data_IF_897227850926
#
_entry.id   IF_897227850926
#
_cell.length_a   1.000
_cell.length_b   1.000
_cell.length_c   1.000
_cell.angle_alpha   90.00
_cell.angle_beta   90.00
_cell.angle_gamma   90.00
#
_symmetry.space_group_name_H-M   'P 1'
#
loop_
_entity.id
_entity.type
_entity.pdbx_description
1 polymer ?
#
# COMPACT_ATOMS: atom_id res chain seq x y z
N UNK A 1 20.20 -30.08 -11.25
CA UNK A 1 19.57 -29.72 -10.38
C UNK A 1 20.54 -28.07 -10.36
N UNK A 2 22.22 -28.30 -9.82
CA UNK A 2 23.40 -26.79 -10.70
C UNK A 2 22.54 -25.80 -11.56
N UNK A 3 21.99 -26.09 -12.57
CA UNK A 3 22.00 -25.37 -13.46
C UNK A 3 20.83 -25.13 -13.26
N UNK A 4 19.63 -25.56 -13.11
CA UNK A 4 18.18 -25.13 -12.87
C UNK A 4 18.52 -24.04 -11.93
N UNK A 5 19.03 -24.30 -10.72
CA UNK A 5 19.18 -23.35 -9.83
C UNK A 5 19.72 -22.06 -10.70
N UNK A 6 20.67 -22.11 -10.78
CA UNK A 6 21.31 -20.66 -11.51
C UNK A 6 20.63 -19.72 -12.93
N UNK A 7 19.86 -20.84 -13.66
CA UNK A 7 18.42 -19.94 -14.61
C UNK A 7 17.75 -18.90 -13.62
N UNK A 8 17.26 -19.50 -12.26
CA UNK A 8 15.99 -18.93 -11.62
C UNK A 8 16.86 -17.77 -10.77
N UNK A 9 17.47 -17.79 -10.31
CA UNK A 9 18.43 -17.03 -9.38
C UNK A 9 18.81 -15.67 -10.68
N UNK A 10 18.76 -16.14 -11.86
CA UNK A 10 19.61 -14.70 -13.39
C UNK A 10 18.01 -14.09 -12.96
N UNK A 11 17.04 -14.90 -13.33
CA UNK A 11 15.66 -13.93 -13.77
C UNK A 11 15.26 -13.77 -12.44
N UNK A 12 15.50 -14.03 -11.12
CA UNK A 12 14.87 -12.96 -9.98
C UNK A 12 16.12 -12.00 -9.94
N UNK A 13 17.00 -11.86 -10.35
CA UNK A 13 18.33 -10.67 -10.37
C UNK A 13 17.56 -9.69 -11.80
N UNK A 14 17.62 -9.80 -12.53
CA UNK A 14 17.09 -9.26 -13.70
C UNK A 14 16.14 -8.55 -13.57
N UNK A 15 14.82 -9.29 -12.83
CA UNK A 15 13.48 -8.95 -12.25
C UNK A 15 13.76 -8.19 -11.22
N UNK A 16 14.54 -8.37 -10.01
CA UNK A 16 14.31 -7.42 -9.10
C UNK A 16 15.49 -5.74 -9.47
N UNK A 17 16.44 -5.90 -10.40
CA UNK A 17 16.95 -4.92 -11.03
C UNK A 17 16.08 -3.98 -11.53
N UNK A 18 15.40 -4.56 -12.67
CA UNK A 18 14.98 -4.10 -13.22
C UNK A 18 13.09 -3.07 -12.68
N UNK A 19 12.87 -4.04 -11.66
CA UNK A 19 12.11 -3.46 -10.73
C UNK A 19 12.25 -2.15 -9.79
N UNK A 20 14.04 -2.33 -9.28
CA UNK A 20 14.23 -1.23 -8.67
C UNK A 20 14.89 -0.40 -9.92
N UNK A 21 15.04 0.27 -10.58
CA UNK A 21 15.24 0.49 -11.59
C UNK A 21 14.17 1.19 -12.50
N UNK A 22 13.17 1.09 -12.21
CA UNK A 22 11.65 1.46 -12.82
C UNK A 22 10.86 1.99 -11.57
N UNK A 23 11.21 1.51 -10.70
CA UNK A 23 10.61 2.50 -9.39
C UNK A 23 11.37 3.80 -8.83
N UNK A 24 12.27 3.53 -8.73
CA UNK A 24 13.59 4.89 -7.92
C UNK A 24 13.54 5.70 -8.84
N UNK A 25 13.18 6.10 -9.98
CA UNK A 25 12.66 7.15 -10.70
C UNK A 25 11.72 8.07 -9.99
N UNK A 26 10.33 7.15 -9.56
CA UNK A 26 9.46 7.51 -8.96
C UNK A 26 9.44 8.83 -7.56
N UNK A 27 10.46 8.02 -6.80
CA UNK A 27 10.63 8.59 -5.48
C UNK A 27 11.78 9.73 -5.77
N UNK A 28 12.55 9.86 -6.44
CA UNK A 28 14.04 11.09 -7.14
C UNK A 28 13.57 12.46 -7.95
N UNK A 29 12.08 11.91 -8.32
CA UNK A 29 11.67 12.79 -9.67
C UNK A 29 11.49 14.56 -8.95
N UNK A 30 11.29 14.07 -7.86
CA UNK A 30 11.26 15.57 -7.21
C UNK A 30 12.43 16.65 -7.03
N UNK A 31 13.34 15.71 -6.43
CA UNK A 31 14.71 16.24 -6.14
C UNK A 31 15.44 16.65 -7.27
N UNK A 32 14.68 16.03 -8.44
CA UNK A 32 15.95 15.98 -10.19
C UNK A 32 15.95 17.71 -10.66
N UNK A 33 16.94 18.76 -11.28
CA UNK A 33 17.19 19.42 -11.45
C UNK A 33 15.86 20.00 -12.42
N UNK A 34 15.55 19.06 -13.29
CA UNK A 34 14.48 18.69 -14.42
C UNK A 34 13.02 18.29 -14.00
N UNK A 35 13.08 18.03 -13.03
CA UNK A 35 11.91 17.06 -12.86
C UNK A 35 11.88 15.63 -13.57
N UNK A 36 10.82 15.51 -13.65
CA UNK A 36 10.71 14.04 -15.08
C UNK A 36 11.59 13.51 -15.86
N UNK A 37 12.01 15.43 -16.45
CA UNK A 37 12.95 15.89 -17.76
C UNK A 37 14.38 14.97 -17.32
N UNK A 38 14.58 14.87 -16.51
CA UNK A 38 16.49 14.95 -16.16
C UNK A 38 16.83 13.21 -16.74
N UNK A 39 18.15 13.67 -17.62
CA UNK A 39 18.33 12.45 -18.15
C UNK A 39 18.47 11.22 -17.24
N UNK A 40 19.33 11.44 -16.10
CA UNK A 40 19.13 9.81 -15.18
C UNK A 40 18.04 9.48 -14.91
N UNK A 41 16.69 10.30 -14.87
CA UNK A 41 15.34 9.55 -14.74
C UNK A 41 14.80 8.87 -15.77
N UNK A 42 14.84 9.78 -17.21
CA UNK A 42 14.67 8.85 -18.34
C UNK A 42 15.15 7.64 -18.29
N UNK A 43 16.44 7.86 -18.55
CA UNK A 43 17.50 6.31 -18.39
C UNK A 43 17.18 5.19 -17.74
N UNK A 44 17.11 5.66 -16.55
CA UNK A 44 16.74 4.70 -15.31
C UNK A 44 14.80 4.05 -15.74
N UNK A 45 14.31 4.92 -15.91
CA UNK A 45 12.96 4.27 -16.63
C UNK A 45 12.66 3.14 -18.14
N UNK A 46 13.90 3.97 -18.78
CA UNK A 46 13.70 3.04 -20.37
C UNK A 46 14.82 2.52 -19.89
N UNK A 47 15.70 2.01 -19.36
CA UNK A 47 16.61 0.42 -18.73
C UNK A 47 15.70 0.13 -18.20
N UNK A 48 15.45 0.46 -16.64
CA UNK A 48 13.92 -0.46 -16.08
C UNK A 48 13.07 -1.24 -16.71
N UNK A 49 12.51 -0.18 -18.07
CA UNK A 49 11.05 -0.76 -18.49
C UNK A 49 12.00 -2.02 -19.40
N UNK A 50 13.18 -2.15 -19.97
CA UNK A 50 13.55 -2.94 -21.18
C UNK A 50 14.02 -4.03 -20.45
N UNK A 51 14.80 -3.77 -19.15
CA UNK A 51 15.23 -4.91 -18.31
C UNK A 51 13.89 -6.12 -17.77
N UNK A 52 12.43 -5.07 -17.49
CA UNK A 52 11.56 -5.89 -17.41
C UNK A 52 10.59 -6.25 -18.68
N UNK A 53 10.76 -5.81 -19.77
CA UNK A 53 10.58 -6.49 -21.36
C UNK A 53 11.17 -7.72 -21.40
N UNK A 54 12.95 -7.31 -20.89
CA UNK A 54 13.50 -8.71 -21.44
C UNK A 54 12.89 -10.10 -20.45
N UNK A 55 13.01 -9.64 -19.07
CA UNK A 55 12.38 -10.50 -18.08
C UNK A 55 11.52 -11.15 -18.76
N UNK A 56 10.74 -10.70 -19.51
CA UNK A 56 9.25 -11.28 -19.80
C UNK A 56 9.53 -11.68 -20.92
N UNK A 57 10.06 -11.83 -21.70
CA UNK A 57 10.21 -12.33 -22.73
C UNK A 57 11.44 -13.41 -22.63
N UNK A 58 12.37 -13.09 -21.71
CA UNK A 58 13.28 -14.86 -21.60
C UNK A 58 12.67 -15.93 -20.74
N UNK A 59 11.48 -14.80 -19.97
CA UNK A 59 10.60 -16.31 -18.94
C UNK A 59 9.39 -16.44 -19.69
N UNK A 60 9.12 -16.39 -21.04
CA UNK A 60 8.09 -17.28 -21.65
C UNK A 60 8.85 -17.85 -22.59
N UNK A 61 9.79 -18.10 -22.92
CA UNK A 61 10.55 -18.12 -24.11
C UNK A 61 11.69 -18.97 -24.01
N UNK A 62 12.78 -18.83 -22.95
CA UNK A 62 13.97 -18.98 -22.91
C UNK A 62 14.41 -19.57 -21.25
N UNK A 63 13.51 -19.39 -20.22
CA UNK A 63 13.24 -20.42 -18.73
C UNK A 63 13.40 -21.64 -19.37
N UNK A 64 14.12 -22.23 -18.73
CA UNK A 64 14.19 -23.83 -18.78
C UNK A 64 13.03 -24.36 -16.98
N UNK A 65 13.11 -23.71 -16.28
CA UNK A 65 12.22 -23.40 -15.34
C UNK A 65 11.32 -22.11 -15.12
N UNK A 66 10.49 -21.39 -15.33
CA UNK A 66 9.54 -20.57 -15.55
C UNK A 66 9.91 -20.44 -13.98
N UNK A 67 10.03 -18.82 -13.70
CA UNK A 67 9.75 -18.56 -11.96
C UNK A 67 8.17 -18.13 -11.69
N UNK A 68 7.56 -17.68 -12.79
CA UNK A 68 5.90 -17.24 -13.10
C UNK A 68 5.16 -18.51 -14.08
N UNK A 69 4.53 -19.62 -13.53
CA UNK A 69 3.50 -20.25 -14.34
C UNK A 69 2.89 -19.87 -15.46
N UNK A 70 2.81 -19.69 -16.57
CA UNK A 70 1.23 -19.16 -17.12
C UNK A 70 -0.15 -19.32 -17.12
N UNK A 71 -0.05 -20.81 -15.93
CA UNK A 71 -1.80 -21.16 -16.14
C UNK A 71 -2.15 -20.29 -14.36
N UNK A 72 -0.93 -20.03 -13.83
CA UNK A 72 -1.07 -18.81 -12.78
C UNK A 72 -1.69 -17.62 -12.86
N UNK A 73 -1.05 -16.63 -13.73
CA UNK A 73 -1.60 -15.56 -14.78
C UNK A 73 -2.51 -15.52 -15.64
N UNK A 74 -2.91 -17.12 -15.98
CA UNK A 74 -4.87 -17.19 -16.66
C UNK A 74 -5.61 -17.26 -15.51
N UNK A 75 -5.42 -17.56 -13.98
CA UNK A 75 -6.84 -17.96 -13.24
C UNK A 75 -7.34 -16.93 -12.83
N UNK A 76 -8.34 -16.61 -13.48
CA UNK A 76 -9.22 -15.41 -12.49
C UNK A 76 -9.62 -15.28 -11.27
N UNK A 77 -8.78 -16.16 -10.65
CA UNK A 77 -9.30 -15.78 -8.64
C UNK A 77 -8.08 -15.53 -8.40
N UNK A 78 -6.40 -15.62 -9.51
CA UNK A 78 -5.66 -15.22 -8.66
C UNK A 78 -4.87 -14.12 -9.34
N UNK A 79 -5.30 -13.49 -10.54
CA UNK A 79 -5.51 -12.35 -11.07
C UNK A 79 -6.69 -11.47 -10.03
N UNK A 80 -7.33 -12.14 -9.67
CA UNK A 80 -8.66 -11.38 -8.79
C UNK A 80 -8.09 -10.86 -7.00
N UNK A 81 -7.14 -12.08 -6.73
CA UNK A 81 -6.76 -11.54 -5.67
C UNK A 81 -5.13 -10.99 -5.20
N UNK A 82 -4.52 -10.70 -6.42
CA UNK A 82 -3.35 -10.14 -6.66
C UNK A 82 -3.42 -8.14 -7.14
N UNK A 83 -4.55 -8.55 -8.00
CA UNK A 83 -5.06 -6.91 -8.43
C UNK A 83 -5.81 -6.22 -7.19
N UNK A 84 -6.95 -7.30 -6.32
CA UNK A 84 -7.44 -6.90 -5.12
C UNK A 84 -6.32 -6.19 -4.12
N UNK A 85 -4.95 -7.15 -3.82
CA UNK A 85 -4.19 -7.01 -3.08
C UNK A 85 -2.81 -5.29 -3.25
N UNK A 86 -2.70 -5.31 -4.92
CA UNK A 86 -2.27 -4.30 -5.07
C UNK A 86 -3.01 -3.09 -5.10
N UNK A 87 -4.14 -2.87 -5.17
CA UNK A 87 -5.32 -1.85 -5.14
C UNK A 87 -5.62 -1.86 -3.39
N UNK A 88 -5.44 -2.73 -2.40
CA UNK A 88 -5.79 -2.69 -1.39
C UNK A 88 -4.27 -1.68 -0.86
N UNK A 89 -3.27 -2.14 -0.76
CA UNK A 89 -1.51 -1.85 -1.01
C UNK A 89 -1.29 -0.35 -1.33
N UNK A 90 -2.09 -0.13 -2.54
CA UNK A 90 -1.88 1.17 -3.17
C UNK A 90 -2.47 2.22 -2.58
N UNK A 91 -3.96 1.82 -2.07
CA UNK A 91 -4.69 2.92 -1.19
C UNK A 91 -4.40 2.64 0.16
N UNK A 92 -3.95 2.22 0.82
CA UNK A 92 -3.32 1.98 2.01
C UNK A 92 -1.95 2.74 2.27
N UNK A 93 -1.34 2.68 1.09
CA UNK A 93 0.13 3.17 1.28
C UNK A 93 -0.41 5.48 1.16
N UNK A 94 -1.34 4.87 0.33
CA UNK A 94 -1.58 6.71 0.04
C UNK A 94 -1.48 7.74 0.77
N UNK A 95 -2.34 7.20 2.20
CA UNK A 95 -2.41 7.68 3.09
C UNK A 95 -2.05 7.62 4.66
N UNK A 96 -1.63 6.44 4.82
CA UNK A 96 -0.98 6.43 5.80
C UNK A 96 0.60 6.94 5.92
N UNK A 97 1.43 6.94 4.78
CA UNK A 97 2.99 7.28 4.84
C UNK A 97 3.07 9.23 5.46
N UNK A 98 2.03 9.75 5.08
CA UNK A 98 2.24 10.74 6.07
C UNK A 98 1.19 11.23 7.40
N UNK A 99 0.76 9.69 7.74
CA UNK A 99 -0.58 10.15 9.22
C UNK A 99 0.70 10.32 10.32
N UNK A 100 1.81 9.99 10.56
CA UNK A 100 2.31 9.99 11.84
C UNK A 100 3.04 11.62 11.90
N UNK A 101 3.54 12.01 10.97
CA UNK A 101 3.60 13.14 10.81
C UNK A 101 2.61 14.28 11.30
N UNK A 102 1.53 14.07 10.63
CA UNK A 102 -0.03 14.55 10.87
C UNK A 102 -0.31 14.63 12.60
N UNK A 103 -0.01 13.36 13.09
CA UNK A 103 -0.25 12.99 14.71
C UNK A 103 0.64 13.97 15.32
N UNK A 104 1.54 13.69 15.07
CA UNK A 104 2.76 14.93 15.59
C UNK A 104 2.49 16.62 15.66
N UNK A 105 1.95 17.19 14.54
CA UNK A 105 1.72 18.05 14.35
C UNK A 105 0.21 18.75 14.39
N UNK A 106 -0.80 18.11 13.95
CA UNK A 106 -2.20 18.22 14.01
C UNK A 106 -2.51 18.14 15.88
N UNK A 107 -1.96 17.20 16.48
CA UNK A 107 -2.70 16.30 17.40
C UNK A 107 -1.41 17.02 18.69
N UNK A 108 -0.47 17.30 18.81
CA UNK A 108 1.05 17.31 19.38
C UNK A 108 1.50 16.10 20.00
N UNK A 109 1.01 15.09 19.20
CA UNK A 109 1.69 14.05 20.29
C UNK A 109 3.14 13.65 19.81
N UNK A 110 3.75 13.20 21.41
CA UNK A 110 5.01 12.35 21.04
C UNK A 110 5.22 11.74 19.66
N UNK A 111 6.72 11.20 19.37
CA UNK A 111 6.87 10.37 18.33
C UNK A 111 6.62 9.21 18.97
N UNK A 112 6.45 9.10 20.11
CA UNK A 112 6.33 7.43 20.59
C UNK A 112 5.18 7.13 20.45
N UNK A 113 4.13 7.95 20.80
CA UNK A 113 2.32 8.11 21.23
C UNK A 113 1.71 8.09 19.61
N UNK A 114 2.51 8.93 19.25
CA UNK A 114 1.88 8.55 17.65
C UNK A 114 2.11 7.37 16.57
N UNK A 115 3.78 7.16 16.64
CA UNK A 115 3.70 5.36 16.81
C UNK A 115 2.81 4.55 16.92
N UNK A 116 3.11 4.28 18.47
CA UNK A 116 1.52 3.97 19.22
C UNK A 116 0.23 3.61 18.50
N UNK A 117 -0.49 4.66 18.11
CA UNK A 117 -1.52 5.29 17.46
C UNK A 117 -1.63 4.42 16.19
N UNK A 118 -0.26 4.37 15.02
CA UNK A 118 -0.39 3.80 13.79
C UNK A 118 -0.04 2.24 14.61
N UNK A 119 0.62 2.10 15.01
CA UNK A 119 1.01 0.76 15.02
C UNK A 119 -0.65 -0.19 15.54
N UNK A 120 -1.35 0.26 15.97
CA UNK A 120 -2.63 -0.31 16.49
C UNK A 120 -3.46 -0.77 15.69
N UNK A 121 -3.02 -0.36 14.13
CA UNK A 121 -3.99 -1.07 13.20
C UNK A 121 -2.93 -2.81 12.58
N UNK A 122 -1.84 -2.72 13.19
CA UNK A 122 -1.50 -3.78 13.15
C UNK A 122 -1.47 -4.97 14.24
N UNK A 123 -1.42 -4.37 15.18
CA UNK A 123 -1.77 -4.91 16.50
C UNK A 123 -3.08 -5.57 16.23
N UNK A 124 -4.09 -4.92 16.14
CA UNK A 124 -5.89 -5.26 15.31
C UNK A 124 -5.54 -6.66 14.87
N UNK A 125 -5.36 -5.92 13.69
CA UNK A 125 -5.51 -6.66 12.29
C UNK A 125 -4.99 -8.31 12.69
N UNK A 126 -3.40 -7.89 13.72
CA UNK A 126 -2.76 -9.31 13.79
C UNK A 126 -3.89 -10.37 14.43
N UNK A 127 -5.00 -9.88 15.65
CA UNK A 127 -5.93 -10.72 16.36
C UNK A 127 -6.91 -10.61 15.63
N UNK A 128 -7.37 -9.76 14.53
CA UNK A 128 -8.99 -10.04 13.86
C UNK A 128 -8.70 -11.24 13.03
N UNK A 129 -7.55 -11.60 12.03
CA UNK A 129 -7.04 -12.17 11.22
C UNK A 129 -6.77 -13.81 12.04
N UNK A 130 -6.83 -14.29 12.91
CA UNK A 130 -7.31 -15.61 13.56
C UNK A 130 -8.77 -15.43 14.18
N UNK A 131 -9.97 -14.43 13.95
CA UNK A 131 -11.08 -14.73 14.04
C UNK A 131 -11.56 -14.62 12.91
N UNK A 132 -11.44 -14.08 11.95
CA UNK A 132 -11.78 -13.99 10.48
C UNK A 132 -11.19 -15.15 10.17
N UNK A 133 -10.19 -16.02 10.61
CA UNK A 133 -9.87 -17.22 9.86
C UNK A 133 -10.43 -18.58 10.26
N UNK A 134 -10.78 -18.44 12.00
CA UNK A 134 -11.45 -19.20 12.24
C UNK A 134 -13.18 -19.14 11.78
N UNK A 135 -13.92 -18.35 11.26
CA UNK A 135 -14.79 -17.80 11.33
C UNK A 135 -15.53 -18.10 9.69
N UNK A 136 -14.67 -18.21 8.32
CA UNK A 136 -14.29 -18.27 7.36
C UNK A 136 -14.31 -19.93 7.17
N UNK A 137 -13.24 -20.63 7.93
CA UNK A 137 -13.30 -21.79 8.42
C UNK A 137 -14.51 -22.48 8.66
N UNK A 138 -14.95 -22.13 9.84
CA UNK A 138 -17.07 -22.80 9.87
C UNK A 138 -17.95 -22.57 8.89
N UNK A 139 -17.71 -21.31 8.07
CA UNK A 139 -18.67 -21.06 7.07
C UNK A 139 -18.11 -21.74 5.34
N UNK A 140 -17.60 -21.94 5.24
CA UNK A 140 -16.67 -22.59 4.16
C UNK A 140 -15.93 -22.06 3.29
N UNK A 141 -16.53 -20.56 2.71
CA UNK A 141 -16.52 -19.87 1.55
C UNK A 141 -16.00 -18.12 2.10
N UNK A 142 -14.94 -17.84 1.35
CA UNK A 142 -14.44 -16.71 1.77
C UNK A 142 -15.05 -15.66 1.29
N UNK A 143 -15.89 -15.34 0.05
CA UNK A 143 -16.52 -14.41 -1.08
C UNK A 143 -16.74 -13.32 -0.66
N UNK A 144 -17.97 -14.29 0.27
CA UNK A 144 -19.12 -13.39 1.27
C UNK A 144 -18.18 -12.03 2.24
N UNK A 145 -17.17 -12.34 2.80
CA UNK A 145 -16.41 -11.64 3.71
C UNK A 145 -15.99 -10.10 3.14
N UNK A 146 -15.74 -10.46 1.63
CA UNK A 146 -15.01 -9.13 0.89
C UNK A 146 -16.56 -8.65 0.68
N UNK A 147 -17.59 -8.89 0.45
CA UNK A 147 -18.47 -7.47 0.39
C UNK A 147 -18.76 -7.17 1.67
N UNK A 148 -18.55 -7.60 2.73
CA UNK A 148 -18.56 -6.62 4.24
C UNK A 148 -17.65 -5.56 4.54
N UNK A 149 -15.86 -6.46 3.57
CA UNK A 149 -14.90 -5.60 3.86
C UNK A 149 -14.64 -4.02 2.67
N UNK A 150 -15.07 -4.42 2.17
CA UNK A 150 -14.84 -3.28 1.29
C UNK A 150 -15.89 -2.09 1.60
N UNK A 151 -16.86 -2.08 1.71
CA UNK A 151 -17.89 -1.11 2.27
C UNK A 151 -17.65 -0.41 3.77
N UNK A 152 -16.88 -1.46 4.56
CA UNK A 152 -16.34 -1.01 5.56
C UNK A 152 -15.20 -0.22 5.71
N UNK A 153 -14.19 -0.77 4.80
CA UNK A 153 -13.21 -0.36 4.66
C UNK A 153 -13.15 1.29 3.66
N UNK A 154 -14.00 1.59 3.08
CA UNK A 154 -14.32 2.99 1.98
C UNK A 154 -14.71 3.52 3.08
N UNK A 155 -15.89 3.24 4.24
CA UNK A 155 -16.73 3.88 5.12
C UNK A 155 -15.64 4.30 6.08
N UNK A 156 -14.57 3.39 6.90
CA UNK A 156 -13.34 3.99 7.48
C UNK A 156 -12.82 4.98 6.98
N UNK A 157 -12.27 4.61 5.85
CA UNK A 157 -11.69 5.84 5.03
C UNK A 157 -12.59 7.64 4.87
N UNK A 158 -13.28 6.85 4.85
CA UNK A 158 -14.58 8.35 4.93
C UNK A 158 -14.72 8.68 5.43
N UNK A 159 -14.34 7.94 7.15
CA UNK A 159 -14.76 8.69 8.29
C UNK A 159 -13.25 9.16 8.79
N UNK A 160 -12.44 9.10 8.09
CA UNK A 160 -11.02 9.46 8.31
C UNK A 160 -11.18 11.16 7.80
N UNK A 161 -11.66 11.06 6.45
CA UNK A 161 -11.88 11.98 6.07
C UNK A 161 -12.41 13.44 6.32
N UNK A 162 -13.58 12.86 7.83
CA UNK A 162 -14.16 13.63 8.21
C UNK A 162 -13.56 14.31 9.61
N UNK A 163 -12.64 13.41 10.45
CA UNK A 163 -11.93 13.31 11.59
C UNK A 163 -10.59 14.05 11.66
N UNK A 164 -9.90 14.08 10.34
CA UNK A 164 -8.95 14.83 10.28
C UNK A 164 -9.27 16.29 9.95
N UNK A 165 -9.86 16.84 11.01
CA UNK A 165 -10.07 18.20 11.16
C UNK A 165 -8.35 18.60 12.42
N UNK A 166 -8.47 20.24 12.07
CA UNK A 166 -7.64 20.46 13.51
C UNK A 166 -8.21 20.49 14.65
N UNK A 167 -7.92 19.86 15.80
CA UNK A 167 -8.97 19.65 17.39
C UNK A 167 -9.39 18.74 17.21
N UNK A 168 -9.39 17.39 16.34
CA UNK A 168 -10.17 16.82 16.82
C UNK A 168 -9.72 15.54 17.99
N UNK A 169 -10.62 15.04 19.02
CA UNK A 169 -9.99 14.31 20.05
C UNK A 169 -9.04 13.16 18.86
N UNK A 170 -8.01 12.50 19.70
CA UNK A 170 -7.35 11.44 18.88
C UNK A 170 -7.92 10.04 19.03
N UNK A 171 -8.74 9.81 20.07
CA UNK A 171 -9.63 8.66 20.40
C UNK A 171 -10.37 8.18 18.80
N UNK A 172 -10.66 9.42 17.95
CA UNK A 172 -11.45 9.17 16.88
C UNK A 172 -10.68 8.60 15.71
N UNK A 173 -9.45 8.90 15.60
CA UNK A 173 -8.59 8.53 14.83
C UNK A 173 -8.17 7.32 14.63
N UNK A 174 -8.27 6.42 16.27
CA UNK A 174 -7.90 5.47 16.86
C UNK A 174 -9.26 4.31 16.40
N UNK A 175 -10.33 4.81 16.43
CA UNK A 175 -11.56 4.40 16.47
C UNK A 175 -11.58 3.91 14.97
N UNK A 176 -10.61 4.97 13.53
CA UNK A 176 -10.93 4.88 12.39
C UNK A 176 -10.01 3.49 11.92
N UNK A 177 -8.96 3.59 12.96
CA UNK A 177 -7.88 2.66 12.27
C UNK A 177 -8.37 1.09 12.67
N UNK A 178 -9.18 1.33 13.76
CA UNK A 178 -9.75 -0.12 14.19
C UNK A 178 -10.42 -0.87 12.84
N UNK A 179 -11.17 0.25 12.52
CA UNK A 179 -12.71 -0.54 11.06
C UNK A 179 -11.33 -0.79 10.04
N UNK A 180 -10.39 -0.01 9.79
CA UNK A 180 -9.40 -0.23 8.47
C UNK A 180 -8.64 -1.21 9.12
N UNK A 181 -8.25 -1.80 10.24
CA UNK A 181 -7.65 -2.91 10.93
C UNK A 181 -9.01 -3.82 10.30
N UNK A 182 -10.28 -3.87 10.80
CA UNK A 182 -10.85 -4.80 10.35
C UNK A 182 -11.06 -5.46 8.81
N UNK A 183 -11.17 -4.26 8.01
CA UNK A 183 -11.36 -4.33 6.44
C UNK A 183 -10.15 -4.96 6.12
N UNK A 184 -8.71 -4.31 6.52
CA UNK A 184 -7.57 -4.62 5.85
C UNK A 184 -7.00 -6.23 6.01
N UNK A 185 -7.15 -6.82 7.32
CA UNK A 185 -7.42 -8.11 8.01
C UNK A 185 -8.08 -9.10 6.84
N UNK A 186 -9.31 -8.85 6.67
CA UNK A 186 -9.95 -9.49 5.46
C UNK A 186 -9.72 -9.23 4.37
N UNK A 187 -8.87 -8.89 3.83
CA UNK A 187 -8.10 -8.28 2.52
C UNK A 187 -6.99 -9.70 2.47
N UNK A 188 -6.36 -9.19 3.46
CA UNK A 188 -5.14 -10.19 3.33
C UNK A 188 -5.14 -11.34 3.82
N UNK A 189 -6.18 -12.03 4.27
CA UNK A 189 -6.86 -13.11 4.53
C UNK A 189 -7.23 -13.54 3.51
N UNK A 190 -7.65 -13.22 2.28
CA UNK A 190 -8.92 -13.97 1.66
C UNK A 190 -7.96 -13.70 0.38
N UNK A 191 -6.66 -12.83 0.36
CA UNK A 191 -6.26 -13.12 -0.49
C UNK A 191 -5.49 -14.08 -0.71
N UNK A 192 -4.54 -14.50 0.32
CA UNK A 192 -3.61 -15.42 0.60
C UNK A 192 -4.49 -16.67 0.49
N UNK A 193 -5.33 -17.04 0.74
CA UNK A 193 -6.71 -18.22 1.09
C UNK A 193 -7.17 -18.12 -0.24
N UNK A 194 -7.82 -17.24 -1.40
CA UNK A 194 -7.98 -17.52 -2.43
C UNK A 194 -6.86 -17.89 -3.85
N UNK A 195 -5.49 -17.36 -3.17
CA UNK A 195 -4.38 -18.30 -4.34
C UNK A 195 -4.01 -19.84 -3.84
N UNK A 196 -4.38 -20.09 -2.35
CA UNK A 196 -4.38 -20.98 -1.97
C UNK A 196 -5.12 -22.64 -2.01
N UNK A 197 -6.53 -21.54 -2.43
CA UNK A 197 -7.54 -22.18 -2.97
C UNK A 197 -7.43 -22.35 -3.98
N UNK A 198 -6.62 -21.78 -5.20
CA UNK A 198 -6.95 -22.03 -6.52
C UNK A 198 -6.22 -22.67 -7.43
N UNK A 199 -4.45 -22.67 -6.48
CA UNK A 199 -3.56 -23.44 -6.88
C UNK A 199 -3.16 -24.85 -6.12
N UNK A 200 -2.54 -25.82 -7.07
CA UNK A 200 -1.83 -26.93 -6.70
C UNK A 200 -1.06 -26.55 -5.48
N UNK A 201 -0.70 -27.71 -4.44
CA UNK A 201 0.13 -27.63 -3.81
C UNK A 201 2.01 -27.21 -4.08
N UNK A 202 1.84 -27.78 -5.44
CA UNK A 202 3.65 -27.58 -5.36
C UNK A 202 4.13 -25.74 -5.88
N UNK A 203 2.59 -25.50 -6.07
CA UNK A 203 2.71 -23.92 -6.40
C UNK A 203 2.01 -22.70 -5.99
N UNK A 204 1.98 -23.16 -4.53
CA UNK A 204 1.88 -22.35 -3.85
C UNK A 204 2.47 -21.18 -3.21
N UNK A 205 3.59 -21.62 -3.50
CA UNK A 205 4.57 -20.59 -2.76
C UNK A 205 4.94 -20.12 -3.96
N UNK A 206 5.45 -20.12 -5.03
CA UNK A 206 5.18 -19.36 -6.59
C UNK A 206 3.95 -18.30 -6.47
N UNK A 207 2.53 -18.84 -6.13
CA UNK A 207 1.94 -18.10 -6.29
C UNK A 207 1.53 -16.88 -5.18
N UNK A 208 2.24 -17.13 -4.19
CA UNK A 208 2.61 -16.24 -3.27
C UNK A 208 3.17 -15.60 -2.93
N UNK A 209 4.34 -15.84 -3.86
CA UNK A 209 5.63 -14.89 -4.44
C UNK A 209 5.51 -14.10 -5.02
N UNK A 210 4.36 -14.03 -6.09
CA UNK A 210 3.76 -13.41 -7.01
C UNK A 210 2.94 -12.60 -6.51
N UNK A 211 1.97 -12.56 -5.33
CA UNK A 211 0.96 -12.02 -4.58
C UNK A 211 1.92 -10.75 -4.17
N UNK A 212 2.95 -11.13 -3.20
CA UNK A 212 3.68 -10.60 -2.53
C UNK A 212 4.65 -9.13 -2.91
N UNK A 213 5.19 -10.04 -4.29
CA UNK A 213 5.68 -8.69 -4.94
C UNK A 213 5.25 -7.69 -5.77
N UNK A 214 3.56 -7.93 -6.12
CA UNK A 214 2.38 -6.93 -6.91
C UNK A 214 2.12 -6.31 -6.09
N UNK A 215 1.74 -6.98 -4.60
CA UNK A 215 1.32 -5.93 -3.41
C UNK A 215 2.16 -5.16 -3.25
N UNK A 216 3.64 -5.25 -3.16
CA UNK A 216 4.95 -4.31 -3.08
C UNK A 216 4.94 -3.44 -3.81
N UNK A 217 4.59 -3.64 -5.34
CA UNK A 217 4.73 -2.52 -5.89
C UNK A 217 3.54 -1.87 -6.13
N UNK A 218 2.32 -2.13 -5.07
CA UNK A 218 1.15 -1.20 -4.93
C UNK A 218 1.46 -0.18 -3.99
N UNK A 219 2.33 -0.70 -2.75
CA UNK A 219 2.63 0.07 -2.24
C UNK A 219 3.45 1.12 -2.45
N UNK A 220 4.74 0.65 -3.24
CA UNK A 220 5.31 1.45 -3.55
C UNK A 220 4.75 2.68 -4.87
N UNK A 221 3.69 2.23 -5.48
CA UNK A 221 3.54 3.29 -6.30
C UNK A 221 2.56 4.28 -5.58
N UNK A 222 2.19 3.71 -4.17
CA UNK A 222 0.97 4.30 -3.17
C UNK A 222 2.36 5.53 -2.56
N UNK A 223 3.01 4.82 -2.42
CA UNK A 223 4.34 6.23 -1.83
C UNK A 223 4.47 7.08 -2.87
N UNK A 224 4.76 6.97 -4.11
CA UNK A 224 4.85 7.73 -4.89
C UNK A 224 4.06 8.53 -5.02
N UNK A 225 2.82 8.19 -5.44
CA UNK A 225 1.38 8.90 -5.35
C UNK A 225 1.38 9.86 -4.18
N UNK A 226 1.44 9.51 -3.06
CA UNK A 226 1.46 10.39 -1.61
C UNK A 226 2.37 11.05 -1.81
N UNK A 227 3.45 11.66 -2.28
CA UNK A 227 4.63 12.40 -2.28
C UNK A 227 4.46 13.18 -3.14
N UNK A 228 3.98 12.73 -4.35
CA UNK A 228 3.44 13.81 -5.37
C UNK A 228 2.50 14.82 -5.04
N UNK A 229 1.60 14.12 -4.29
CA UNK A 229 0.54 14.82 -4.37
C UNK A 229 0.84 15.83 -2.58
N UNK A 230 1.97 15.40 -2.00
CA UNK A 230 2.23 16.28 -0.79
C UNK A 230 3.39 17.52 -1.26
N UNK A 231 3.88 17.31 -2.27
CA UNK A 231 4.79 18.26 -2.91
C UNK A 231 4.03 19.09 -3.89
N UNK A 232 2.91 18.93 -4.38
CA UNK A 232 2.37 19.69 -5.17
C UNK A 232 0.90 20.54 -4.55
N UNK A 233 1.00 19.83 -2.82
CA UNK A 233 -0.42 20.95 -2.58
C UNK A 233 0.43 21.06 -0.64
N UNK A 234 0.77 20.62 -0.19
CA UNK A 234 1.38 20.97 1.34
C UNK A 234 1.87 21.97 0.83
N UNK A 235 2.85 22.71 0.12
CA UNK A 235 3.84 23.39 -0.37
C UNK A 235 2.84 24.74 -0.57
N UNK A 236 1.72 24.71 -1.49
CA UNK A 236 1.05 25.76 -2.13
C UNK A 236 0.12 26.15 -0.92
N UNK A 237 0.01 24.85 0.23
CA UNK A 237 -1.43 25.54 0.69
C UNK A 237 -0.15 26.38 2.60
N UNK A 238 1.04 25.90 2.78
CA UNK A 238 1.72 26.12 3.56
C UNK A 238 1.98 28.02 2.86
N UNK A 239 2.33 28.29 1.39
CA UNK A 239 2.76 29.87 0.86
C UNK A 239 1.10 30.44 1.38
N UNK A 240 -0.32 29.88 0.89
CA UNK A 240 -1.18 30.13 1.33
C UNK A 240 -1.34 31.07 2.91
N UNK A 241 -1.22 30.15 3.57
CA UNK A 241 -1.63 30.15 5.11
C UNK A 241 -0.69 30.28 6.22
N UNK A 242 0.35 30.20 5.45
CA UNK A 242 1.91 30.76 6.65
C UNK A 242 1.55 32.75 6.68
N UNK A 243 1.69 32.98 8.19
CA UNK A 243 2.24 34.78 7.94
C UNK A 243 3.52 34.89 7.95
N UNK A 244 3.37 36.31 7.43
CA UNK A 244 4.55 37.27 6.88
C UNK A 244 6.23 37.19 7.88
N UNK A 245 5.73 36.83 8.82
CA UNK A 245 6.66 36.56 10.04
C UNK A 245 7.26 35.41 9.52
N UNK A 246 6.73 34.30 9.54
CA UNK A 246 7.42 32.89 9.55
C UNK A 246 7.64 32.37 7.66
N UNK A 247 7.91 33.43 6.97
CA UNK A 247 7.79 32.69 5.44
C UNK A 247 8.78 33.23 4.85
N UNK A 248 10.13 33.68 5.74
CA UNK A 248 11.61 33.31 5.74
C UNK A 248 11.95 32.04 5.79
N UNK A 249 11.31 31.44 6.94
CA UNK A 249 11.33 30.20 7.56
C UNK A 249 10.85 29.17 6.69
N UNK A 250 10.21 29.30 5.64
CA UNK A 250 9.21 28.39 4.88
C UNK A 250 9.55 26.95 4.24
N UNK A 251 11.12 27.00 3.52
CA UNK A 251 11.64 25.55 3.39
C UNK A 251 12.06 24.88 4.44
N UNK A 252 12.45 25.18 5.83
CA UNK A 252 12.60 24.36 6.69
C UNK A 252 11.50 24.18 7.30
N UNK A 253 10.21 24.78 7.39
CA UNK A 253 9.13 24.59 7.71
C UNK A 253 8.20 23.43 6.98
N UNK A 254 8.83 23.28 5.60
CA UNK A 254 8.40 22.19 4.49
C UNK A 254 9.31 20.79 4.73
N UNK A 255 10.42 20.68 4.95
CA UNK A 255 11.77 20.29 4.79
C UNK A 255 11.43 19.57 6.70
N UNK A 256 11.40 19.82 7.42
CA UNK A 256 11.86 19.53 8.74
C UNK A 256 10.50 19.52 9.74
N UNK A 257 10.12 18.50 9.94
CA UNK A 257 8.95 18.02 11.00
C UNK A 257 9.28 18.52 12.83
N UNK A 258 10.60 18.44 12.72
CA UNK A 258 11.27 19.05 13.76
C UNK A 258 10.96 20.86 14.07
N UNK A 259 11.24 21.08 12.86
CA UNK A 259 10.96 23.36 13.05
C UNK A 259 9.95 23.33 12.92
N UNK A 260 8.62 21.91 12.64
CA UNK A 260 7.04 22.25 12.48
C UNK A 260 6.73 22.14 13.97
N UNK A 261 6.89 21.37 14.12
CA UNK A 261 6.78 20.87 16.22
C UNK A 261 7.29 21.96 17.45
N UNK A 262 8.50 22.68 16.71
CA UNK A 262 9.21 24.09 17.63
C UNK A 262 7.89 24.81 17.70
N UNK A 263 7.17 25.12 16.94
CA UNK A 263 6.19 26.26 17.12
C UNK A 263 5.36 25.91 18.13
N UNK A 264 5.04 26.87 19.16
CA UNK A 264 3.84 26.91 20.09
C UNK A 264 2.60 26.67 19.34
N UNK A 265 1.72 25.45 20.05
CA UNK A 265 0.48 25.43 19.84
C UNK A 265 -0.55 26.11 20.24
N UNK A 266 -1.15 26.38 19.29
CA UNK A 266 -1.96 28.29 19.36
C UNK A 266 -1.56 29.12 18.54
N UNK A 267 0.08 28.96 18.12
CA UNK A 267 0.66 30.04 17.73
C UNK A 267 -0.29 30.22 15.60
N UNK A 268 -0.06 31.68 15.88
CA UNK A 268 -0.56 31.64 14.09
C UNK A 268 0.21 30.75 13.31
N UNK A 269 1.29 30.98 13.20
CA UNK A 269 2.71 29.70 12.46
C UNK A 269 1.91 28.41 12.71
N UNK A 270 2.02 27.89 13.72
CA UNK A 270 1.19 26.43 14.04
C UNK A 270 -0.46 25.93 13.76
N UNK A 271 -1.15 26.93 13.82
CA UNK A 271 -2.45 26.79 13.19
C UNK A 271 -2.01 26.68 11.65
N UNK A 272 -1.71 27.65 11.15
CA UNK A 272 -0.97 27.77 9.95
C UNK A 272 -0.79 26.23 9.04
N UNK A 273 0.39 25.85 9.89
CA UNK A 273 0.84 24.90 9.87
C UNK A 273 -0.35 23.20 9.70
N UNK A 274 -0.93 23.16 10.51
CA UNK A 274 -2.18 21.93 10.54
C UNK A 274 -3.45 22.82 9.94
N UNK A 275 -3.41 23.66 9.24
CA UNK A 275 -3.86 24.01 8.26
C UNK A 275 -3.62 23.21 7.01
N UNK A 276 -2.58 23.68 6.54
CA UNK A 276 -1.53 23.45 5.59
C UNK A 276 -1.95 21.56 5.41
N UNK A 277 -1.53 20.99 7.03
CA UNK A 277 -1.75 19.42 6.75
C UNK A 277 -2.80 18.71 6.84
N UNK A 278 -4.01 19.53 7.07
CA UNK A 278 -5.54 18.56 7.08
C UNK A 278 -5.90 19.42 5.24
N UNK A 279 -5.32 20.26 4.95
CA UNK A 279 -5.77 20.44 3.44
C UNK A 279 -5.03 19.07 2.61
N UNK A 280 -4.03 19.14 2.85
CA UNK A 280 -3.27 17.79 1.91
C UNK A 280 -3.57 16.19 2.64
N UNK A 281 -3.92 16.04 3.62
CA UNK A 281 -4.03 15.15 4.17
C UNK A 281 -5.74 14.51 3.57
N UNK A 282 -6.47 15.75 3.67
CA UNK A 282 -7.53 15.04 2.39
C UNK A 282 -7.92 14.77 1.52
N UNK A 283 -6.89 15.13 0.60
CA UNK A 283 -6.50 14.85 -0.64
C UNK A 283 -5.73 13.59 -0.78
N UNK A 284 -5.15 13.11 -0.11
CA UNK A 284 -4.22 11.83 0.40
C UNK A 284 -5.24 10.70 0.43
N UNK A 285 -6.39 11.16 1.06
CA UNK A 285 -7.45 10.18 1.76
C UNK A 285 -8.75 9.95 0.31
N UNK A 286 -8.54 11.27 -0.23
CA UNK A 286 -9.66 11.30 -1.26
C UNK A 286 -9.74 10.50 -2.07
N UNK A 287 -8.32 10.29 -2.43
CA UNK A 287 -7.17 9.56 -3.70
C UNK A 287 -7.36 7.88 -3.38
N UNK A 288 -6.99 7.68 -1.90
CA UNK A 288 -6.66 6.07 -1.47
C UNK A 288 -8.58 5.65 -1.53
N UNK A 289 -9.45 7.01 -1.06
CA UNK A 289 -10.88 5.93 -1.30
C UNK A 289 -11.42 5.70 -2.53
N UNK A 290 -10.72 6.43 -3.47
CA UNK A 290 -11.20 6.59 -4.94
C UNK A 290 -10.93 5.35 -5.29
N UNK A 291 -9.33 4.79 -5.11
CA UNK A 291 -8.95 4.13 -5.63
C UNK A 291 -9.62 2.50 -4.93
N UNK A 292 -9.78 2.52 -4.01
CA UNK A 292 -11.06 1.40 -3.59
C UNK A 292 -11.69 1.37 -4.05
N UNK A 293 -12.72 1.97 -5.32
CA UNK A 293 -13.71 1.93 -5.91
C UNK A 293 -13.09 0.43 -7.07
N UNK A 294 -12.10 0.43 -7.25
CA UNK A 294 -11.25 -0.82 -8.36
C UNK A 294 -11.29 -2.56 -7.47
N UNK A 295 -11.50 -1.85 -6.38
CA UNK A 295 -11.48 -3.52 -5.03
C UNK A 295 -12.43 -4.16 -5.76
N UNK A 296 -14.03 -3.67 -5.88
CA UNK A 296 -15.06 -4.23 -6.26
C UNK A 296 -15.02 -5.16 -7.88
N UNK A 297 -14.41 -4.22 -9.33
CA UNK A 297 -14.46 -5.30 -10.52
C UNK A 297 -13.67 -6.92 -10.06
N UNK A 298 -12.46 -6.15 -9.08
CA UNK A 298 -11.43 -7.71 -8.64
C UNK A 298 -12.34 -8.42 -7.59
N UNK A 299 -12.67 -8.17 -6.74
CA UNK A 299 -13.72 -9.22 -6.16
C UNK A 299 -14.86 -10.04 -6.99
N UNK A 300 -15.10 -9.67 -8.00
CA UNK A 300 -16.58 -10.12 -8.85
C UNK A 300 -15.20 -11.21 -9.39
N UNK A 301 -14.33 -10.46 -9.88
CA UNK A 301 -13.55 -11.74 -11.07
C UNK A 301 -13.05 -13.05 -9.86
N UNK A 302 -13.13 -12.78 -8.39
CA UNK A 302 -12.07 -13.98 -7.89
C UNK A 302 -13.62 -15.25 -7.47
N UNK A 303 -13.56 -16.30 -7.91
CA UNK A 303 -14.22 -17.77 -7.84
C UNK A 303 -14.74 -17.90 -6.29
N UNK A 304 -15.88 -18.01 -6.02
CA UNK A 304 -16.41 -18.58 -4.62
C UNK A 304 -15.96 -19.98 -4.83
N UNK A 305 -14.72 -20.39 -4.13
CA UNK A 305 -14.27 -21.68 -4.22
C UNK A 305 -14.75 -22.23 -2.64
N UNK A 306 -15.47 -23.12 -2.46
CA UNK A 306 -15.84 -24.01 -1.41
C UNK A 306 -14.76 -24.71 -0.18
N UNK A 307 -14.31 -24.35 0.74
CA UNK A 307 -12.91 -24.69 1.19
C UNK A 307 -13.21 -26.16 1.74
N UNK A 308 -14.36 -26.18 2.22
CA UNK A 308 -14.64 -27.64 3.20
C UNK A 308 -14.53 -28.69 2.39
N UNK A 309 -14.50 -28.48 0.89
CA UNK A 309 -14.49 -29.65 -0.54
C UNK A 309 -13.29 -30.05 -0.38
N UNK A 310 -12.22 -29.29 -0.52
CA UNK A 310 -10.85 -29.47 -0.62
C UNK A 310 -10.22 -30.77 0.40
N UNK A 311 -10.39 -31.46 0.26
CA UNK A 311 -9.55 -32.61 1.05
C UNK A 311 -8.00 -32.22 1.19
N UNK A 312 -7.95 -31.77 2.62
CA UNK A 312 -6.49 -31.82 3.19
C UNK A 312 -5.79 -32.81 2.72
N UNK A 313 -4.38 -32.82 2.38
CA UNK A 313 -3.76 -34.03 2.25
C UNK A 313 -3.21 -34.24 3.45
N UNK A 314 -3.65 -35.37 4.27
CA UNK A 314 -3.21 -35.58 5.62
C UNK A 314 -1.71 -36.17 4.94
N UNK A 315 -0.37 -35.75 4.88
CA UNK A 315 0.57 -36.30 5.02
C UNK A 315 1.64 -35.97 5.10
N UNK A 316 2.72 -36.03 5.94
CA UNK A 316 4.01 -35.24 6.20
C UNK A 316 4.69 -35.66 5.14
N UNK A 317 5.10 -34.81 4.20
CA UNK A 317 6.06 -35.24 2.62
C UNK A 317 7.16 -33.85 2.82
N UNK A 318 8.13 -35.21 3.12
CA UNK A 318 9.98 -34.23 3.24
C UNK A 318 10.27 -33.84 2.18
#
# INVERSE_FOLDING_TARGET
MKYQSCGLVFGVLVFTAGLILFELPFDIAGYAPHGWATDYIVAMLVVGFSMLFFFATWEKWLAPIPLFEWRLLTNRTIIGAVLLDATYQLSNYCWSYYLTSWLQVNNDLTISTANMVNNIFDVVSGVLLLFIGWAIRRVGHYKWTLYIAIPLYTLAQGLLIHFRKPNMNVGYQVMCQIFLAVGGSIFILVEQLSILAAVDHQHVATALALLNVVGTIGDSTGLTISTVIWQNTYMKALLRDLPESAMSNLNNIYEDLVTQTSYPVGSATRLAIQNAYAYTELRLLAVGCGIMVLAIPWTILIKDINLKRKVQVRGTVF
#
